data_IF_877245655555
#
_entry.id   IF_877245655555
#
_cell.length_a   1.000
_cell.length_b   1.000
_cell.length_c   1.000
_cell.angle_alpha   90.00
_cell.angle_beta   90.00
_cell.angle_gamma   90.00
#
_symmetry.space_group_name_H-M   'P 1'
#
loop_
_entity.id
_entity.type
_entity.pdbx_description
1 polymer ?
#
# COMPACT_ATOMS: atom_id res chain seq x y z
N UNK A 1 25.02 -7.41 20.44
CA UNK A 1 24.32 -7.28 19.13
C UNK A 1 23.09 -6.79 18.47
N UNK A 2 23.20 -5.87 17.76
CA UNK A 2 21.29 -5.30 18.26
C UNK A 2 20.72 -5.98 16.83
N UNK A 3 19.44 -5.90 16.81
CA UNK A 3 17.92 -5.61 16.56
C UNK A 3 17.80 -5.78 14.94
N UNK A 4 16.79 -6.29 14.14
CA UNK A 4 16.42 -6.37 13.24
C UNK A 4 15.01 -7.06 13.19
N UNK A 5 13.74 -6.45 13.61
CA UNK A 5 12.38 -6.30 13.19
C UNK A 5 12.74 -6.96 11.93
N UNK A 6 11.99 -7.98 11.38
CA UNK A 6 11.61 -8.22 9.85
C UNK A 6 10.02 -8.15 10.25
N UNK A 7 9.12 -7.00 9.32
CA UNK A 7 8.05 -6.73 9.27
C UNK A 7 7.68 -7.45 7.62
N UNK A 8 7.38 -8.79 7.65
CA UNK A 8 6.34 -9.16 6.66
C UNK A 8 5.27 -10.26 8.11
N UNK A 9 4.48 -9.47 7.37
CA UNK A 9 3.33 -10.34 8.24
C UNK A 9 2.95 -11.50 8.73
N UNK A 10 2.42 -12.22 9.66
CA UNK A 10 2.24 -13.58 10.03
C UNK A 10 1.53 -14.66 10.07
N UNK A 11 1.62 -15.48 9.72
CA UNK A 11 0.53 -16.72 9.55
C UNK A 11 0.67 -18.08 9.07
N UNK A 12 0.66 -19.49 9.97
CA UNK A 12 0.44 -20.19 9.36
C UNK A 12 -0.36 -21.69 9.72
N UNK A 13 -1.47 -21.60 8.48
CA UNK A 13 -1.87 -22.91 9.06
C UNK A 13 -2.12 -24.04 7.60
N UNK A 14 -2.21 -25.58 7.92
CA UNK A 14 -1.75 -26.17 7.03
C UNK A 14 -3.36 -27.58 7.47
N UNK A 15 -3.93 -27.59 6.41
CA UNK A 15 -4.75 -28.70 6.61
C UNK A 15 -5.63 -28.72 4.89
N UNK A 16 -5.66 -30.36 4.48
CA UNK A 16 -6.28 -30.69 3.23
C UNK A 16 -7.39 -30.40 2.66
N UNK A 17 -7.81 -30.06 0.78
CA UNK A 17 -8.55 -30.29 -0.10
C UNK A 17 -9.31 -28.92 -0.09
N UNK A 18 -9.77 -28.64 -1.57
CA UNK A 18 -10.54 -28.10 -2.26
C UNK A 18 -10.81 -26.63 -1.75
N UNK A 19 -10.18 -25.46 -2.65
CA UNK A 19 -10.83 -24.39 -3.18
C UNK A 19 -10.28 -22.90 -2.17
N UNK A 20 -10.00 -21.94 -2.29
CA UNK A 20 -10.03 -20.48 -1.87
C UNK A 20 -9.04 -20.44 -0.98
N UNK A 21 -7.96 -19.40 -0.90
CA UNK A 21 -7.24 -18.27 -0.30
C UNK A 21 -7.11 -16.92 -0.90
N UNK A 22 -7.22 -15.88 0.03
CA UNK A 22 -7.08 -14.48 -0.37
C UNK A 22 -6.45 -14.19 1.34
N UNK A 23 -5.21 -13.18 0.97
CA UNK A 23 -5.04 -12.38 2.35
C UNK A 23 -3.59 -12.96 3.00
N UNK A 24 -2.37 -12.29 2.90
CA UNK A 24 -1.11 -12.19 3.62
C UNK A 24 -0.28 -13.52 3.18
N UNK A 25 0.65 -13.09 2.14
CA UNK A 25 1.30 -13.11 1.75
C UNK A 25 2.71 -14.35 1.89
N UNK A 26 2.14 -15.27 2.70
CA UNK A 26 3.13 -16.35 3.19
C UNK A 26 4.12 -16.75 2.01
N UNK A 27 5.46 -16.78 1.87
CA UNK A 27 6.66 -16.68 1.26
C UNK A 27 7.63 -17.04 2.02
N UNK A 28 8.61 -17.76 1.99
CA UNK A 28 9.73 -17.92 2.70
C UNK A 28 10.67 -16.46 1.78
N UNK A 29 11.11 -15.97 2.39
CA UNK A 29 12.24 -15.15 1.75
C UNK A 29 13.49 -15.38 2.15
N UNK A 30 14.51 -15.80 0.90
CA UNK A 30 15.72 -16.69 1.14
C UNK A 30 16.31 -14.80 0.81
N UNK A 31 17.23 -14.79 1.79
CA UNK A 31 18.37 -13.88 1.81
C UNK A 31 19.46 -14.75 1.23
N UNK A 32 19.85 -14.70 0.21
CA UNK A 32 20.60 -15.29 -1.01
C UNK A 32 22.61 -14.63 -0.38
N UNK A 33 23.68 -15.38 -1.18
CA UNK A 33 25.14 -14.80 -0.63
C UNK A 33 25.56 -13.52 -1.16
N UNK A 34 24.50 -12.55 -1.80
CA UNK A 34 24.64 -11.66 -2.72
C UNK A 34 24.20 -10.30 -1.87
N UNK A 35 23.30 -10.79 -1.11
CA UNK A 35 23.01 -9.67 -0.10
C UNK A 35 21.25 -9.64 -1.34
N UNK A 36 20.78 -10.70 -1.84
CA UNK A 36 19.35 -10.34 -2.74
C UNK A 36 18.46 -10.55 -1.94
N UNK A 37 17.39 -10.29 -1.62
CA UNK A 37 15.64 -11.30 -1.21
C UNK A 37 14.92 -11.22 -2.77
N UNK A 38 14.49 -12.52 -2.55
CA UNK A 38 14.05 -13.61 -3.25
C UNK A 38 12.53 -13.55 -2.71
N UNK A 39 11.22 -13.54 -3.31
CA UNK A 39 9.99 -14.31 -2.84
C UNK A 39 9.66 -14.65 -3.89
N UNK A 40 8.88 -16.67 -4.06
CA UNK A 40 8.35 -17.09 -4.67
C UNK A 40 7.02 -17.69 -3.63
N UNK A 41 5.99 -17.84 -4.54
CA UNK A 41 4.30 -18.13 -3.83
C UNK A 41 3.91 -18.82 -4.81
N UNK A 42 2.72 -19.64 -4.48
CA UNK A 42 1.55 -20.43 -5.38
C UNK A 42 0.43 -19.74 -5.55
N UNK A 43 0.15 -18.11 -5.54
CA UNK A 43 -0.94 -17.53 -5.62
C UNK A 43 -0.80 -17.46 -7.25
N UNK A 44 -2.09 -17.29 -7.82
CA UNK A 44 -2.46 -17.42 -8.95
C UNK A 44 -3.96 -16.76 -9.11
N UNK A 45 -4.50 -16.05 -10.29
CA UNK A 45 -5.87 -16.31 -11.00
C UNK A 45 -5.66 -17.49 -11.76
N UNK A 46 -6.42 -18.45 -11.89
CA UNK A 46 -6.29 -19.11 -13.12
C UNK A 46 -7.57 -19.20 -13.79
N UNK A 47 -7.37 -19.53 -15.57
CA UNK A 47 -8.61 -19.97 -16.14
C UNK A 47 -8.19 -20.34 -17.06
N UNK A 48 -8.80 -21.09 -17.91
CA UNK A 48 -8.80 -22.16 -19.11
C UNK A 48 -9.03 -21.47 -20.14
N UNK A 49 -8.14 -21.38 -21.19
CA UNK A 49 -8.78 -21.11 -22.83
C UNK A 49 -9.22 -22.05 -23.63
N UNK A 50 -9.98 -22.47 -24.19
CA UNK A 50 -10.34 -23.36 -25.22
C UNK A 50 -9.89 -23.14 -26.75
N UNK A 51 -9.03 -23.98 -27.16
CA UNK A 51 -8.68 -23.22 -28.63
C UNK A 51 -9.48 -24.27 -29.62
N UNK A 52 -9.95 -23.54 -31.00
CA UNK A 52 -10.58 -24.15 -31.71
C UNK A 52 -9.57 -25.78 -32.24
N UNK A 53 -9.97 -26.38 -32.02
CA UNK A 53 -9.90 -27.90 -32.65
C UNK A 53 -8.37 -28.83 -31.52
N UNK A 54 -8.33 -28.18 -30.25
CA UNK A 54 -7.73 -28.48 -29.00
C UNK A 54 -8.61 -29.59 -27.81
N UNK A 55 -8.41 -30.64 -28.01
CA UNK A 55 -9.37 -31.33 -26.75
C UNK A 55 -8.87 -30.85 -25.12
N UNK A 56 -7.85 -30.62 -25.10
CA UNK A 56 -7.52 -29.64 -23.79
C UNK A 56 -7.32 -27.97 -23.82
N UNK A 57 -8.07 -27.38 -23.01
CA UNK A 57 -7.79 -26.12 -22.65
C UNK A 57 -6.02 -25.54 -22.33
N UNK A 58 -5.34 -24.80 -23.08
CA UNK A 58 -4.52 -24.14 -22.75
C UNK A 58 -4.83 -23.31 -21.19
N UNK A 59 -3.87 -23.59 -20.05
CA UNK A 59 -4.03 -23.21 -18.94
C UNK A 59 -3.71 -21.34 -18.79
N UNK A 60 -3.92 -20.88 -18.51
CA UNK A 60 -3.80 -19.42 -18.00
C UNK A 60 -3.52 -18.93 -16.44
N UNK A 61 -2.25 -18.46 -16.16
CA UNK A 61 -2.35 -17.98 -14.79
C UNK A 61 -1.70 -15.98 -14.87
N UNK A 62 -2.37 -15.62 -14.02
CA UNK A 62 -2.06 -14.28 -13.71
C UNK A 62 -1.48 -14.10 -11.85
N UNK A 63 -0.94 -12.58 -12.00
CA UNK A 63 -0.89 -12.41 -10.64
C UNK A 63 -0.47 -11.20 -11.16
N UNK A 64 -0.81 -10.03 -10.49
CA UNK A 64 -0.87 -8.46 -10.55
C UNK A 64 -0.42 -7.61 -9.04
N UNK A 65 0.83 -6.84 -8.76
CA UNK A 65 1.46 -6.40 -7.76
C UNK A 65 1.01 -5.01 -7.69
N UNK A 66 0.81 -4.46 -6.60
CA UNK A 66 1.04 -2.72 -6.74
C UNK A 66 2.39 -2.24 -6.08
N UNK A 67 3.13 -0.92 -6.67
CA UNK A 67 4.32 -0.99 -5.73
C UNK A 67 3.60 0.24 -4.44
N UNK A 68 3.56 -0.40 -3.27
CA UNK A 68 3.30 0.53 -2.46
C UNK A 68 4.46 1.67 -1.77
N UNK A 69 5.65 1.00 -1.94
CA UNK A 69 6.77 2.00 -1.75
C UNK A 69 8.19 1.69 -2.37
N UNK A 70 9.02 2.60 -2.41
CA UNK A 70 10.24 2.26 -3.54
C UNK A 70 11.61 3.38 -2.35
N UNK A 71 12.39 1.94 -1.78
CA UNK A 71 13.35 2.29 -0.77
C UNK A 71 14.21 3.97 -1.56
N UNK A 72 14.73 4.41 -0.36
CA UNK A 72 15.68 5.70 -1.17
C UNK A 72 16.50 5.53 -1.29
N UNK A 73 17.28 4.13 -1.49
CA UNK A 73 18.76 3.74 -2.58
C UNK A 73 18.43 3.64 -3.06
N UNK A 74 17.01 3.67 -3.93
CA UNK A 74 16.44 3.02 -4.98
C UNK A 74 17.17 1.59 -5.42
N UNK A 75 16.50 0.80 -4.75
CA UNK A 75 16.68 -0.89 -5.07
C UNK A 75 16.29 -0.79 -6.63
N UNK A 76 17.07 -1.90 -7.03
CA UNK A 76 16.82 -2.88 -8.36
C UNK A 76 15.33 -3.92 -7.78
N UNK A 77 14.75 -3.82 -8.33
CA UNK A 77 13.54 -4.51 -7.77
C UNK A 77 12.91 -5.46 -9.85
N UNK A 78 12.32 -6.49 -9.43
CA UNK A 78 12.07 -7.47 -10.59
C UNK A 78 10.54 -8.35 -10.44
N UNK A 79 9.79 -8.35 -11.15
CA UNK A 79 8.42 -9.22 -10.83
C UNK A 79 8.64 -10.00 -12.07
N UNK A 80 8.63 -11.54 -11.81
CA UNK A 80 8.66 -12.43 -12.87
C UNK A 80 8.21 -13.70 -12.29
N UNK A 81 8.93 -14.84 -13.13
CA UNK A 81 8.49 -16.22 -13.36
C UNK A 81 9.94 -17.29 -13.17
N UNK A 82 9.96 -18.16 -12.64
CA UNK A 82 10.96 -19.50 -11.99
C UNK A 82 10.56 -20.32 -11.67
N UNK A 83 11.61 -21.42 -11.73
CA UNK A 83 11.13 -22.85 -11.21
C UNK A 83 11.12 -22.72 -9.72
N UNK A 84 11.07 -24.05 -8.77
CA UNK A 84 10.76 -23.27 -7.50
C UNK A 84 12.14 -23.70 -6.90
N UNK A 85 11.83 -22.75 -5.79
CA UNK A 85 13.41 -23.01 -4.81
C UNK A 85 14.57 -22.31 -5.90
N UNK A 86 14.12 -21.26 -6.73
CA UNK A 86 14.86 -19.86 -7.31
C UNK A 86 15.75 -19.77 -5.98
N UNK A 87 17.10 -19.34 -6.27
CA UNK A 87 18.32 -18.57 -4.78
C UNK A 87 18.84 -18.16 -5.51
N UNK A 88 19.39 -18.00 -6.74
CA UNK A 88 21.02 -17.56 -7.67
C UNK A 88 20.73 -15.89 -7.78
N UNK A 89 19.71 -15.07 -7.67
CA UNK A 89 20.05 -13.28 -7.66
C UNK A 89 18.72 -13.26 -8.10
N UNK A 90 18.60 -11.96 -9.04
CA UNK A 90 17.29 -11.29 -9.65
C UNK A 90 16.42 -12.22 -10.66
N UNK A 91 15.23 -12.40 -10.61
CA UNK A 91 14.41 -13.14 -11.60
C UNK A 91 14.72 -12.05 -13.17
N UNK A 92 14.97 -13.75 -13.67
CA UNK A 92 15.40 -13.18 -15.01
C UNK A 92 16.88 -13.28 -15.49
N UNK A 93 17.98 -12.89 -14.21
CA UNK A 93 19.18 -13.32 -15.36
C UNK A 93 19.58 -14.62 -15.10
N UNK A 94 19.04 -15.34 -14.63
CA UNK A 94 19.87 -16.39 -14.33
C UNK A 94 18.74 -17.53 -15.15
N UNK A 95 19.12 -19.42 -15.44
CA UNK A 95 18.66 -19.87 -16.16
C UNK A 95 17.25 -20.33 -15.32
N UNK A 96 16.19 -21.03 -16.49
CA UNK A 96 14.57 -21.31 -15.90
C UNK A 96 13.87 -20.11 -15.31
N UNK A 97 14.42 -19.01 -15.37
CA UNK A 97 13.74 -17.70 -15.10
C UNK A 97 13.61 -16.42 -16.27
N UNK A 98 12.36 -16.22 -15.76
CA UNK A 98 12.68 -14.37 -16.51
C UNK A 98 11.56 -13.68 -15.61
N UNK A 99 12.46 -12.16 -15.62
CA UNK A 99 12.19 -10.95 -14.90
C UNK A 99 11.58 -9.44 -15.43
N UNK A 100 10.67 -8.70 -15.25
CA UNK A 100 10.98 -7.81 -15.80
C UNK A 100 11.35 -6.71 -14.95
N UNK A 101 12.24 -6.16 -14.53
CA UNK A 101 13.30 -4.93 -13.90
C UNK A 101 12.58 -3.36 -13.72
N UNK A 102 12.45 -3.03 -12.55
CA UNK A 102 11.97 -1.72 -12.38
C UNK A 102 12.97 -0.28 -12.69
N UNK A 103 14.06 -0.77 -12.71
CA UNK A 103 15.38 0.22 -12.60
C UNK A 103 15.58 0.41 -14.17
N UNK A 104 15.40 -0.01 -15.18
CA UNK A 104 15.91 -0.07 -16.09
C UNK A 104 15.17 -0.38 -17.31
N UNK A 105 13.79 -0.99 -17.01
CA UNK A 105 12.40 -1.53 -18.01
C UNK A 105 12.68 -2.63 -18.79
N UNK A 106 13.50 -3.41 -18.39
CA UNK A 106 13.57 -4.48 -19.22
C UNK A 106 13.03 -5.64 -18.75
N UNK A 107 13.13 -6.51 -19.70
CA UNK A 107 12.36 -7.77 -19.27
C UNK A 107 13.99 -8.89 -19.99
N UNK A 108 14.58 -9.53 -18.49
CA UNK A 108 15.63 -11.00 -18.73
C UNK A 108 15.11 -11.97 -18.57
N UNK A 109 15.80 -12.63 -19.77
CA UNK A 109 15.11 -13.56 -19.72
C UNK A 109 16.50 -14.70 -19.95
N UNK A 110 15.95 -16.03 -18.77
CA UNK A 110 18.05 -16.83 -18.28
C UNK A 110 19.23 -15.68 -18.62
N UNK A 111 19.16 -14.48 -18.88
CA UNK A 111 20.41 -13.58 -18.96
C UNK A 111 20.32 -12.10 -18.49
N UNK A 112 21.73 -12.47 -17.61
CA UNK A 112 21.55 -11.01 -16.48
C UNK A 112 22.38 -9.33 -17.50
N UNK A 113 22.95 -9.74 -18.05
CA UNK A 113 24.17 -8.78 -19.24
C UNK A 113 23.81 -8.45 -20.14
N UNK A 114 22.27 -9.02 -20.94
CA UNK A 114 21.86 -8.52 -22.02
C UNK A 114 20.44 -7.23 -21.93
N UNK A 115 21.03 -6.18 -22.30
CA UNK A 115 20.19 -5.15 -22.60
C UNK A 115 19.76 -5.10 -24.39
N UNK A 116 18.68 -6.49 -24.53
CA UNK A 116 17.93 -6.20 -25.46
C UNK A 116 16.89 -4.90 -26.05
N UNK A 117 17.07 -4.34 -26.74
CA UNK A 117 15.46 -3.01 -26.82
C UNK A 117 14.67 -3.80 -27.46
N UNK A 118 14.52 -4.21 -27.98
CA UNK A 118 13.36 -5.50 -28.14
C UNK A 118 12.38 -6.03 -26.64
N UNK A 119 12.91 -5.63 -25.49
CA UNK A 119 12.66 -5.85 -24.35
C UNK A 119 12.54 -5.07 -23.58
N UNK A 120 12.19 -4.00 -24.00
CA UNK A 120 12.35 -2.90 -23.23
C UNK A 120 10.60 -2.67 -23.06
N UNK A 121 10.50 -2.45 -22.01
CA UNK A 121 8.71 -2.47 -21.67
C UNK A 121 8.42 -1.00 -20.73
N UNK A 122 9.36 -0.42 -20.24
CA UNK A 122 9.03 0.88 -19.45
C UNK A 122 9.79 0.61 -17.79
N UNK A 123 10.36 1.97 -17.35
CA UNK A 123 10.38 2.16 -15.91
C UNK A 123 8.95 1.92 -15.29
N UNK A 124 9.42 1.21 -14.01
CA UNK A 124 8.15 1.47 -13.12
C UNK A 124 8.49 1.29 -11.73
N UNK A 125 7.89 2.46 -10.86
CA UNK A 125 8.08 2.85 -9.75
C UNK A 125 6.56 3.07 -8.58
N UNK A 126 6.78 3.63 -7.49
CA UNK A 126 5.95 3.98 -6.57
C UNK A 126 4.52 4.28 -7.32
N UNK A 127 3.37 3.38 -7.20
CA UNK A 127 2.07 4.21 -7.36
C UNK A 127 1.75 3.04 -8.63
N UNK A 128 2.92 2.14 -9.29
CA UNK A 128 2.95 1.51 -10.42
C UNK A 128 2.35 0.35 -10.02
N UNK A 129 0.97 -0.60 -10.79
CA UNK A 129 0.80 -1.96 -11.17
C UNK A 129 1.46 -2.42 -12.35
N UNK A 130 2.09 -3.59 -11.88
CA UNK A 130 2.88 -4.64 -12.70
C UNK A 130 2.32 -5.78 -12.39
N UNK A 131 2.16 -6.61 -13.84
CA UNK A 131 1.60 -8.03 -13.53
C UNK A 131 2.18 -8.87 -14.61
N UNK A 132 2.33 -10.36 -14.54
CA UNK A 132 2.59 -11.56 -15.52
C UNK A 132 1.46 -12.21 -15.39
N UNK A 133 1.38 -12.07 -16.90
CA UNK A 133 0.44 -13.21 -17.69
C UNK A 133 1.08 -14.56 -18.20
N UNK A 134 1.08 -15.37 -18.13
CA UNK A 134 1.02 -17.21 -18.62
C UNK A 134 -0.08 -17.78 -18.95
N UNK A 135 0.15 -17.57 -20.60
CA UNK A 135 -0.62 -18.62 -21.28
C UNK A 135 0.15 -19.69 -21.86
N UNK A 136 -0.24 -20.65 -21.79
CA UNK A 136 0.25 -22.05 -22.13
C UNK A 136 2.33 -21.51 -21.42
N UNK A 137 3.20 -21.64 -22.64
CA UNK A 137 4.32 -21.25 -22.64
C UNK A 137 4.68 -19.76 -22.85
N UNK A 138 4.19 -18.67 -22.84
CA UNK A 138 3.82 -17.73 -22.96
C UNK A 138 4.18 -16.70 -21.93
N UNK A 139 4.78 -15.98 -21.68
CA UNK A 139 4.76 -14.69 -20.68
C UNK A 139 4.81 -13.64 -21.01
N UNK A 140 3.80 -12.34 -20.88
CA UNK A 140 3.49 -11.30 -21.10
C UNK A 140 3.39 -10.27 -19.74
N UNK A 141 4.16 -9.45 -19.52
CA UNK A 141 4.07 -8.41 -18.47
C UNK A 141 3.25 -7.00 -19.35
N UNK A 142 2.75 -6.73 -17.73
CA UNK A 142 1.81 -5.79 -17.44
C UNK A 142 2.02 -4.76 -16.64
N UNK A 143 1.70 -3.26 -17.28
CA UNK A 143 1.97 -1.92 -16.54
C UNK A 143 0.92 -1.27 -16.35
N UNK A 144 0.30 -0.92 -15.57
CA UNK A 144 -0.73 -0.21 -15.04
C UNK A 144 -2.03 -0.70 -16.02
N UNK A 145 -2.39 -1.92 -16.04
CA UNK A 145 -3.46 -2.45 -16.68
C UNK A 145 -3.32 -2.60 -18.50
N UNK A 146 -2.11 -2.32 -18.91
CA UNK A 146 -1.27 -2.53 -20.40
C UNK A 146 -0.78 -3.41 -20.49
N UNK A 147 -0.84 -4.80 -21.00
CA UNK A 147 0.10 -5.30 -21.66
C UNK A 147 0.94 -5.17 -22.52
N UNK A 148 2.11 -5.49 -22.69
CA UNK A 148 3.11 -5.49 -23.40
C UNK A 148 2.95 -6.77 -24.57
N UNK A 149 2.75 -5.95 -25.99
CA UNK A 149 2.93 -6.73 -27.13
C UNK A 149 3.27 -8.26 -27.58
N UNK A 150 4.58 -8.17 -26.90
CA UNK A 150 5.66 -8.96 -27.27
C UNK A 150 5.12 -10.02 -25.89
N UNK A 151 4.99 -11.26 -26.21
CA UNK A 151 5.18 -12.49 -25.78
C UNK A 151 6.61 -12.91 -25.53
N UNK A 152 6.79 -13.36 -24.53
CA UNK A 152 7.94 -14.00 -24.03
C UNK A 152 8.16 -15.51 -24.12
N UNK A 153 8.73 -16.79 -25.00
CA UNK A 153 8.61 -18.07 -24.93
C UNK A 153 9.37 -18.49 -23.86
N UNK A 154 9.09 -19.61 -22.91
CA UNK A 154 9.40 -20.14 -21.87
C UNK A 154 10.04 -21.40 -22.21
N UNK A 155 11.47 -21.34 -22.22
CA UNK A 155 12.04 -23.38 -22.66
C UNK A 155 11.56 -23.96 -21.38
N UNK A 156 11.93 -25.19 -22.02
CA UNK A 156 11.43 -26.23 -21.19
C UNK A 156 10.10 -26.04 -19.80
N UNK A 157 9.10 -25.32 -20.20
CA UNK A 157 7.92 -25.14 -19.48
C UNK A 157 7.14 -25.93 -19.37
N UNK A 158 7.26 -26.70 -17.49
CA UNK A 158 5.94 -27.56 -17.74
C UNK A 158 5.47 -26.18 -16.82
N UNK A 159 3.78 -26.60 -17.07
CA UNK A 159 2.81 -25.59 -16.15
C UNK A 159 3.14 -25.22 -14.84
N UNK A 160 3.12 -26.53 -14.07
CA UNK A 160 3.51 -26.74 -12.57
C UNK A 160 4.45 -26.22 -11.95
N UNK A 161 5.96 -25.86 -12.93
CA UNK A 161 7.19 -25.71 -12.32
C UNK A 161 7.73 -23.91 -12.00
N UNK A 162 6.91 -23.18 -13.06
CA UNK A 162 7.11 -22.14 -12.68
C UNK A 162 6.08 -21.40 -11.93
N UNK A 163 6.89 -20.56 -11.18
CA UNK A 163 6.55 -20.06 -9.75
C UNK A 163 6.25 -18.46 -10.18
N UNK A 164 5.14 -17.75 -9.65
CA UNK A 164 5.62 -15.96 -9.00
C UNK A 164 7.06 -16.00 -8.52
N UNK A 165 7.91 -15.05 -8.82
CA UNK A 165 8.86 -14.57 -8.19
C UNK A 165 9.18 -13.04 -8.19
N UNK A 166 9.35 -12.19 -6.86
CA UNK A 166 9.86 -11.42 -6.73
C UNK A 166 11.53 -11.66 -6.07
N UNK A 167 12.23 -10.16 -6.90
CA UNK A 167 13.05 -10.36 -6.19
C UNK A 167 13.62 -8.85 -5.93
N UNK A 168 14.24 -8.45 -5.16
CA UNK A 168 15.03 -7.04 -4.78
C UNK A 168 16.20 -7.38 -4.17
N UNK A 169 17.33 -6.28 -4.56
CA UNK A 169 18.38 -5.81 -3.90
C UNK A 169 18.38 -4.98 -2.23
N UNK A 170 17.04 -4.70 -2.07
CA UNK A 170 17.10 -4.20 -0.48
C UNK A 170 15.74 -4.87 0.14
N UNK A 171 15.51 -5.01 1.46
CA UNK A 171 14.45 -5.27 2.15
C UNK A 171 12.87 -4.04 2.36
N UNK A 172 13.46 -2.75 2.08
CA UNK A 172 12.60 -1.83 2.36
C UNK A 172 11.41 -1.10 1.38
N UNK A 173 11.79 -1.91 -0.18
CA UNK A 173 10.40 -2.00 -1.16
C UNK A 173 9.15 -2.50 -0.59
N UNK A 174 8.27 -1.89 -0.58
CA UNK A 174 7.15 -2.53 0.07
C UNK A 174 6.23 -3.06 -1.20
N UNK A 175 5.33 -3.86 -1.58
CA UNK A 175 4.34 -4.16 -2.76
C UNK A 175 3.20 -4.51 -1.83
N UNK A 176 2.04 -4.87 -2.71
CA UNK A 176 0.90 -5.53 -2.26
C UNK A 176 0.50 -6.46 -3.97
N UNK A 177 0.70 -8.00 -3.41
CA UNK A 177 -0.08 -8.58 -4.35
C UNK A 177 -1.24 -8.66 -4.10
N UNK A 178 -1.92 -8.48 -5.64
CA UNK A 178 -3.85 -7.77 -5.90
C UNK A 178 -4.19 -8.64 -5.96
N UNK A 179 -5.52 -8.85 -5.49
CA UNK A 179 -6.72 -9.82 -5.27
C UNK A 179 -7.34 -9.44 -7.23
N UNK A 180 -7.79 -10.90 -7.64
CA UNK A 180 -8.46 -11.10 -8.54
C UNK A 180 -9.58 -9.29 -9.03
N UNK A 181 -10.30 -9.31 -8.06
CA UNK A 181 -10.82 -8.13 -7.91
C UNK A 181 -10.61 -6.20 -8.03
N UNK A 182 -9.16 -6.35 -7.69
CA UNK A 182 -8.24 -5.77 -7.84
C UNK A 182 -7.19 -5.16 -8.96
N UNK A 183 -7.35 -6.26 -9.65
CA UNK A 183 -6.39 -5.81 -11.32
C UNK A 183 -6.76 -4.98 -11.78
N UNK A 184 -5.59 -4.30 -12.13
CA UNK A 184 -6.11 -3.11 -13.15
C UNK A 184 -6.07 -3.81 -14.86
N UNK A 185 -5.29 -4.95 -14.99
CA UNK A 185 -5.36 -5.38 -16.50
C UNK A 185 -6.70 -6.35 -16.51
N UNK A 186 -7.37 -5.88 -17.39
CA UNK A 186 -8.61 -6.74 -18.38
C UNK A 186 -8.26 -7.93 -18.82
N UNK A 187 -8.00 -9.16 -18.38
CA UNK A 187 -7.33 -10.05 -19.33
C UNK A 187 -8.18 -10.65 -20.02
N UNK A 188 -9.77 -10.83 -19.90
CA UNK A 188 -10.81 -11.23 -20.66
C UNK A 188 -10.97 -10.87 -22.57
N UNK A 189 -10.68 -8.88 -22.27
CA UNK A 189 -10.13 -7.87 -22.77
C UNK A 189 -9.19 -8.38 -23.62
N UNK A 190 -7.76 -8.74 -23.14
CA UNK A 190 -6.52 -8.56 -23.85
C UNK A 190 -7.06 -10.00 -24.61
N UNK A 191 -7.38 -10.93 -24.27
CA UNK A 191 -7.57 -12.26 -24.90
C UNK A 191 -7.94 -12.33 -25.99
N UNK A 192 -9.23 -11.71 -25.82
CA UNK A 192 -10.26 -11.36 -27.28
C UNK A 192 -9.83 -10.36 -28.10
N UNK A 193 -9.18 -9.35 -27.35
CA UNK A 193 -9.19 -8.16 -28.71
C UNK A 193 -7.69 -8.08 -29.01
N UNK A 194 -6.75 -8.54 -28.45
CA UNK A 194 -5.21 -8.78 -28.83
C UNK A 194 -4.89 -9.89 -29.08
N UNK A 195 -4.83 -10.74 -28.54
CA UNK A 195 -4.60 -12.34 -29.07
C UNK A 195 -5.79 -12.81 -29.65
N UNK A 196 -6.95 -12.00 -30.31
CA UNK A 196 -7.97 -12.99 -31.04
C UNK A 196 -8.01 -14.13 -30.59
N UNK A 197 -8.50 -14.88 -29.51
CA UNK A 197 -8.97 -16.15 -29.08
C UNK A 197 -10.19 -16.25 -28.02
N UNK A 198 -10.69 -16.89 -28.17
CA UNK A 198 -11.90 -17.43 -27.35
C UNK A 198 -12.09 -17.62 -25.94
N UNK A 199 -12.66 -17.22 -25.09
CA UNK A 199 -13.03 -18.02 -23.82
C UNK A 199 -14.46 -18.79 -24.07
N UNK A 200 -14.27 -20.09 -23.10
CA UNK A 200 -15.26 -20.66 -23.47
C UNK A 200 -15.53 -20.86 -21.41
N UNK A 201 -16.57 -20.62 -21.16
CA UNK A 201 -16.77 -20.98 -19.71
C UNK A 201 -17.22 -22.41 -20.17
N UNK A 202 -16.45 -23.51 -18.53
CA UNK A 202 -17.16 -25.05 -18.62
C UNK A 202 -18.73 -24.83 -18.04
N UNK A 203 -19.68 -25.19 -19.20
CA UNK A 203 -20.95 -25.88 -19.10
C UNK A 203 -20.29 -27.44 -17.73
N UNK A 204 -21.59 -27.26 -16.73
CA UNK A 204 -21.24 -28.32 -15.93
C UNK A 204 -22.31 -29.42 -16.99
N UNK A 205 -22.11 -30.65 -16.68
CA UNK A 205 -22.38 -31.77 -17.48
C UNK A 205 -23.27 -32.39 -17.33
N UNK A 206 -24.33 -32.48 -18.03
CA UNK A 206 -25.97 -33.14 -17.43
C UNK A 206 -25.75 -34.24 -18.35
N UNK A 207 -26.44 -35.52 -17.49
CA UNK A 207 -26.74 -36.78 -18.86
C UNK A 207 -28.09 -37.28 -18.10
N UNK A 208 -28.11 -37.68 -19.53
CA UNK A 208 -30.07 -38.48 -19.69
C UNK A 208 -29.96 -39.74 -19.05
N UNK A 209 -31.15 -40.46 -18.27
CA UNK A 209 -31.56 -41.58 -19.15
C UNK A 209 -32.41 -42.29 -17.51
N UNK A 210 -33.77 -42.42 -18.12
CA UNK A 210 -34.49 -43.09 -17.91
C UNK A 210 -34.28 -44.78 -17.16
N UNK A 211 -34.30 -44.85 -15.71
CA UNK A 211 -35.56 -46.28 -15.65
C UNK A 211 -34.45 -47.21 -14.45
N UNK A 212 -35.13 -46.96 -13.45
CA UNK A 212 -35.68 -48.20 -12.69
C UNK A 212 -36.33 -47.46 -10.76
N UNK A 213 -37.69 -47.70 -10.74
CA UNK A 213 -37.87 -47.40 -9.78
C UNK A 213 -38.06 -47.16 -8.33
N UNK A 214 -37.11 -48.34 -7.86
CA UNK A 214 -37.35 -49.04 -6.46
C UNK A 214 -35.91 -48.28 -5.49
N UNK A 215 -34.60 -47.82 -6.59
CA UNK A 215 -33.68 -47.35 -5.59
C UNK A 215 -33.55 -45.85 -5.68
N UNK A 216 -34.84 -45.67 -6.56
CA UNK A 216 -35.80 -43.94 -5.80
C UNK A 216 -35.99 -43.56 -4.91
N UNK A 217 -36.20 -44.59 -4.17
CA UNK A 217 -36.95 -44.34 -2.40
C UNK A 217 -36.06 -43.92 -1.38
N UNK A 218 -34.73 -44.85 -1.63
CA UNK A 218 -33.81 -44.69 -0.78
C UNK A 218 -33.05 -43.61 -0.78
N UNK A 219 -32.74 -43.31 -2.45
CA UNK A 219 -32.43 -41.70 -2.51
C UNK A 219 -32.85 -40.84 -2.43
N UNK A 220 -34.34 -40.71 -2.47
CA UNK A 220 -34.76 -39.18 -2.30
C UNK A 220 -34.89 -38.97 -0.70
N UNK A 221 -34.88 -39.91 0.35
CA UNK A 221 -34.84 -39.22 1.85
C UNK A 221 -32.72 -38.89 2.43
N UNK A 222 -32.33 -39.61 1.74
CA UNK A 222 -30.54 -39.52 1.62
C UNK A 222 -30.65 -37.38 0.70
N UNK A 223 -31.19 -37.63 -0.06
CA UNK A 223 -31.12 -36.48 -0.94
C UNK A 223 -32.02 -34.91 -0.14
N UNK A 224 -33.24 -35.67 0.58
CA UNK A 224 -34.04 -34.20 1.45
C UNK A 224 -32.80 -34.03 3.07
N UNK A 225 -32.07 -34.88 3.00
CA UNK A 225 -30.99 -34.55 4.12
C UNK A 225 -30.32 -33.90 3.87
N UNK A 226 -29.23 -34.12 2.29
CA UNK A 226 -28.40 -33.28 1.62
C UNK A 226 -28.78 -31.98 1.68
N UNK A 227 -30.21 -31.88 0.88
CA UNK A 227 -30.78 -30.26 0.88
C UNK A 227 -31.03 -29.88 2.19
N UNK A 228 -31.54 -30.10 3.22
CA UNK A 228 -31.51 -28.99 4.55
C UNK A 228 -30.45 -28.99 4.91
N UNK A 229 -29.39 -29.61 4.99
CA UNK A 229 -27.97 -29.49 5.38
C UNK A 229 -27.09 -28.40 4.55
N UNK A 230 -27.73 -28.09 3.12
CA UNK A 230 -27.54 -27.24 2.42
C UNK A 230 -28.26 -25.91 2.21
N UNK A 231 -29.12 -25.96 3.02
CA UNK A 231 -30.31 -24.91 3.31
C UNK A 231 -29.45 -24.06 4.43
N UNK A 232 -29.11 -25.13 5.36
CA UNK A 232 -28.74 -24.93 6.47
C UNK A 232 -27.13 -24.11 6.42
N UNK A 233 -26.61 -24.68 6.05
CA UNK A 233 -25.70 -23.87 5.49
C UNK A 233 -25.44 -22.35 4.78
N UNK A 234 -26.60 -22.47 3.70
CA UNK A 234 -26.61 -20.94 2.95
C UNK A 234 -27.15 -20.02 4.26
N UNK A 235 -27.96 -20.40 4.88
CA UNK A 235 -28.32 -19.60 5.82
C UNK A 235 -27.00 -18.75 7.14
N UNK A 236 -25.87 -19.75 7.39
CA UNK A 236 -25.00 -19.20 7.84
C UNK A 236 -23.81 -18.61 6.99
N UNK A 237 -24.03 -19.03 5.81
CA UNK A 237 -23.11 -18.31 4.98
C UNK A 237 -23.81 -16.72 4.75
N UNK A 238 -25.13 -16.61 4.33
CA UNK A 238 -25.47 -15.03 4.41
C UNK A 238 -25.75 -14.58 5.80
N UNK A 239 -25.60 -14.79 6.81
CA UNK A 239 -25.22 -14.51 8.12
C UNK A 239 -24.14 -14.04 7.83
N UNK A 240 -22.80 -14.94 7.77
CA UNK A 240 -21.24 -14.44 7.75
C UNK A 240 -20.86 -13.54 6.34
N UNK A 241 -21.98 -13.15 5.32
CA UNK A 241 -21.66 -12.45 4.54
C UNK A 241 -21.92 -10.84 5.18
N UNK A 242 -23.12 -11.31 5.76
CA UNK A 242 -23.84 -9.48 6.41
C UNK A 242 -22.94 -9.12 7.64
N UNK A 243 -22.23 -9.83 8.50
CA UNK A 243 -21.15 -9.04 9.26
C UNK A 243 -20.35 -8.38 8.28
N UNK A 244 -19.35 -9.48 7.54
CA UNK A 244 -18.31 -8.73 6.59
C UNK A 244 -18.80 -7.64 5.79
N UNK A 245 -19.77 -7.66 5.60
CA UNK A 245 -20.09 -6.05 4.76
C UNK A 245 -20.67 -4.90 5.79
N UNK A 246 -20.66 -5.27 7.38
CA UNK A 246 -21.00 -4.48 7.88
C UNK A 246 -19.53 -3.91 8.13
N UNK A 247 -18.37 -4.80 8.46
CA UNK A 247 -17.17 -4.58 8.73
C UNK A 247 -16.34 -3.57 7.67
N UNK A 248 -16.95 -3.88 6.54
CA UNK A 248 -16.42 -3.39 5.08
C UNK A 248 -16.98 -2.03 5.10
N UNK A 249 -18.13 -1.60 5.88
CA UNK A 249 -18.61 -0.65 5.80
C UNK A 249 -17.79 0.60 7.23
N UNK A 250 -17.41 -0.27 7.95
CA UNK A 250 -16.95 0.49 9.09
C UNK A 250 -15.73 0.88 9.06
N UNK A 251 -14.73 -0.31 7.77
CA UNK A 251 -13.76 0.31 7.21
C UNK A 251 -13.61 1.49 6.55
N UNK A 252 -14.64 1.30 5.31
CA UNK A 252 -14.51 2.46 4.51
C UNK A 252 -14.62 4.20 5.08
N UNK A 253 -15.36 3.87 6.61
CA UNK A 253 -15.92 5.44 7.11
C UNK A 253 -14.34 5.43 7.79
N UNK A 254 -13.69 4.61 8.22
CA UNK A 254 -12.35 5.29 8.88
C UNK A 254 -11.53 5.52 7.54
N UNK A 255 -11.00 5.11 6.66
CA UNK A 255 -10.13 5.05 5.49
C UNK A 255 -10.27 6.69 4.95
N UNK A 256 -12.07 6.96 4.64
CA UNK A 256 -12.39 8.61 4.63
C UNK A 256 -12.09 9.46 5.45
N UNK A 257 -11.98 9.07 6.90
CA UNK A 257 -11.25 9.97 8.27
C UNK A 257 -10.08 10.29 7.92
N UNK A 258 -8.92 8.31 7.62
CA UNK A 258 -8.12 8.77 7.73
C UNK A 258 -7.30 9.78 6.18
N UNK A 259 -7.91 9.54 5.17
CA UNK A 259 -7.73 10.39 4.12
C UNK A 259 -7.76 11.81 4.31
N UNK A 260 -8.90 12.42 4.69
CA UNK A 260 -9.05 13.97 5.34
C UNK A 260 -8.16 14.51 6.35
N UNK A 261 -8.10 13.11 7.59
CA UNK A 261 -6.51 13.95 7.90
C UNK A 261 -5.00 14.15 7.60
N UNK A 262 -4.99 13.02 6.65
CA UNK A 262 -3.84 13.13 6.00
C UNK A 262 -3.94 14.48 4.41
N UNK A 263 -4.66 15.01 3.73
CA UNK A 263 -4.72 16.35 3.40
C UNK A 263 -4.52 17.27 4.02
N UNK A 264 -5.26 17.05 5.53
CA UNK A 264 -4.39 18.17 6.25
C UNK A 264 -3.27 18.49 6.73
N UNK A 265 -2.66 17.10 7.19
CA UNK A 265 -0.91 17.57 7.38
C UNK A 265 -0.58 17.53 5.78
N UNK A 266 -0.98 17.16 4.61
CA UNK A 266 -0.05 17.42 3.85
C UNK A 266 0.12 19.37 3.50
N UNK A 267 -1.14 19.86 3.68
CA UNK A 267 -1.42 21.37 4.01
C UNK A 267 -0.41 22.09 5.17
N UNK A 268 -0.40 21.31 5.72
CA UNK A 268 0.75 22.09 7.11
C UNK A 268 1.85 21.94 6.81
N UNK A 269 2.76 20.78 6.03
CA UNK A 269 3.52 20.35 5.46
C UNK A 269 4.23 21.82 4.50
N UNK A 270 3.26 21.83 3.69
CA UNK A 270 3.53 22.87 2.96
C UNK A 270 3.62 23.67 3.32
N UNK A 271 3.11 24.92 3.84
CA UNK A 271 3.38 25.88 4.83
C UNK A 271 4.53 25.72 5.61
N UNK A 272 5.12 24.78 6.34
CA UNK A 272 6.16 24.55 7.19
C UNK A 272 7.24 24.35 6.53
N UNK A 273 6.93 24.57 4.89
CA UNK A 273 8.21 24.24 3.86
C UNK A 273 8.73 25.42 3.69
N UNK A 274 7.31 26.42 3.13
CA UNK A 274 7.56 27.47 2.66
C UNK A 274 8.03 28.94 3.72
N UNK A 275 7.54 28.59 5.72
CA UNK A 275 8.34 29.14 6.29
C UNK A 275 9.86 28.45 6.46
N UNK A 276 10.24 27.64 6.64
CA UNK A 276 11.25 27.07 6.64
C UNK A 276 12.50 28.19 5.40
N UNK A 277 11.74 28.13 4.06
CA UNK A 277 12.63 28.96 3.07
C UNK A 277 12.82 30.13 3.40
N UNK A 278 11.73 30.58 3.61
CA UNK A 278 11.99 31.86 4.47
C UNK A 278 12.90 32.54 5.49
N UNK A 279 13.17 31.64 6.72
CA UNK A 279 14.38 31.55 7.17
C UNK A 279 15.81 31.34 6.79
N UNK A 280 15.59 30.35 5.84
CA UNK A 280 17.37 29.91 5.34
C UNK A 280 17.43 31.75 4.36
N UNK A 281 16.67 32.15 3.52
CA UNK A 281 16.95 33.50 3.26
C UNK A 281 17.42 34.29 4.07
N UNK A 282 16.35 34.53 4.70
CA UNK A 282 16.84 35.73 5.99
C UNK A 282 18.52 35.48 6.62
N UNK A 283 18.40 33.55 7.30
CA UNK A 283 19.96 33.45 7.41
C UNK A 283 21.23 34.03 6.60
N UNK A 284 20.62 33.72 4.93
CA UNK A 284 21.96 33.69 4.12
C UNK A 284 21.94 35.37 3.95
N UNK A 285 21.02 36.31 3.91
CA UNK A 285 21.12 37.51 3.78
C UNK A 285 22.20 38.46 4.83
N UNK A 286 21.86 37.69 6.80
CA UNK A 286 22.38 37.98 7.70
C UNK A 286 24.00 37.17 7.15
N UNK A 287 24.39 35.88 6.38
CA UNK A 287 25.75 35.70 6.12
C UNK A 287 26.40 36.71 5.38
N UNK A 288 26.28 37.15 4.41
CA UNK A 288 25.85 38.13 3.17
C UNK A 288 26.83 39.57 3.71
N UNK A 289 26.16 40.16 5.15
CA UNK A 289 26.33 41.01 5.43
C UNK A 289 27.37 41.29 6.08
N UNK A 290 27.82 40.04 7.20
CA UNK A 290 28.94 39.80 8.00
C UNK A 290 30.24 40.00 7.15
N UNK A 291 30.24 40.15 5.95
CA UNK A 291 31.48 40.42 4.97
C UNK A 291 31.71 41.75 4.69
N UNK A 292 30.42 42.66 4.45
CA UNK A 292 30.61 44.50 4.70
C UNK A 292 31.03 45.06 5.65
N UNK A 293 30.07 44.22 7.26
CA UNK A 293 30.72 45.30 8.31
C UNK A 293 32.39 45.55 8.36
N UNK A 294 33.18 44.54 8.09
CA UNK A 294 34.34 45.24 8.32
C UNK A 294 35.13 46.06 7.11
N UNK A 295 34.31 46.93 6.22
CA UNK A 295 34.45 47.89 5.49
C UNK A 295 33.92 49.03 6.02
N UNK A 296 32.87 49.24 6.72
CA UNK A 296 32.28 49.91 7.67
C UNK A 296 33.26 51.38 8.31
N UNK A 297 32.78 52.41 7.98
CA UNK A 297 33.55 53.34 9.09
C UNK A 297 32.88 53.42 10.82
N UNK A 298 34.03 53.85 11.73
CA UNK A 298 33.37 54.18 12.84
C UNK A 298 31.67 54.77 13.31
N UNK A 299 31.32 55.73 12.21
CA UNK A 299 29.81 56.46 12.46
C UNK A 299 29.16 55.63 11.08
N UNK A 300 29.42 54.97 10.40
CA UNK A 300 28.29 54.18 9.83
C UNK A 300 28.36 52.55 10.84
N UNK A 301 28.95 52.17 11.91
CA UNK A 301 29.02 51.11 12.60
C UNK A 301 28.04 51.59 14.05
N UNK A 302 28.39 52.77 14.47
CA UNK A 302 27.29 53.09 15.87
C UNK A 302 25.93 53.15 15.15
N UNK A 303 26.04 53.87 14.13
CA UNK A 303 24.30 54.00 13.48
C UNK A 303 23.83 52.74 13.05
N UNK A 304 24.69 51.63 12.63
CA UNK A 304 24.39 50.36 12.66
C UNK A 304 23.74 49.38 14.05
N UNK A 305 24.92 49.76 14.93
CA UNK A 305 24.39 49.74 16.46
C UNK A 305 23.06 50.15 17.12
N UNK A 306 22.77 51.32 16.71
CA UNK A 306 21.61 52.16 17.51
C UNK A 306 20.52 51.20 16.24
N UNK A 307 20.37 51.22 15.07
CA UNK A 307 19.51 50.36 14.01
C UNK A 307 19.07 48.46 14.72
N UNK A 308 19.82 48.30 15.28
CA UNK A 308 20.51 46.83 15.50
C UNK A 308 19.46 46.79 16.77
N UNK A 309 19.78 47.21 17.68
CA UNK A 309 19.13 47.48 18.96
C UNK A 309 17.89 48.52 18.58
N UNK A 310 17.43 49.12 17.87
CA UNK A 310 15.33 49.51 18.17
C UNK A 310 15.18 48.13 17.45
N UNK A 311 15.70 47.60 16.43
CA UNK A 311 15.08 46.40 15.57
C UNK A 311 14.83 45.14 16.73
N UNK A 312 15.53 44.68 17.62
CA UNK A 312 15.72 43.83 18.60
C UNK A 312 14.79 44.46 19.30
N UNK A 313 14.53 45.46 20.22
CA UNK A 313 13.54 45.87 21.04
C UNK A 313 12.28 45.57 20.30
N UNK A 314 12.01 46.04 18.93
CA UNK A 314 10.60 45.68 17.92
C UNK A 314 10.32 44.50 17.79
N UNK A 315 11.33 43.09 17.60
CA UNK A 315 10.92 41.95 17.64
C UNK A 315 10.63 41.61 19.02
N UNK A 316 11.30 41.88 19.74
CA UNK A 316 10.98 41.44 21.61
C UNK A 316 9.64 41.53 22.13
N UNK A 317 9.49 42.94 21.24
CA UNK A 317 8.03 43.46 21.69
C UNK A 317 6.94 42.86 20.59
N UNK A 318 6.91 42.01 19.56
CA UNK A 318 6.42 41.51 18.68
C UNK A 318 6.35 39.91 19.41
N UNK A 319 7.27 39.18 19.72
CA UNK A 319 7.74 37.99 20.52
C UNK A 319 6.58 38.27 21.79
N UNK A 320 6.29 38.99 22.45
CA UNK A 320 5.52 39.00 23.32
C UNK A 320 4.52 39.37 23.28
N UNK A 321 3.74 39.85 22.29
CA UNK A 321 2.54 39.98 21.94
C UNK A 321 2.09 38.52 21.42
N UNK A 322 2.94 37.88 20.50
CA UNK A 322 2.55 36.60 20.29
C UNK A 322 2.67 35.25 20.78
N UNK A 323 3.33 35.77 22.20
CA UNK A 323 3.03 34.99 23.21
C UNK A 323 2.18 34.81 24.20
N UNK A 324 1.37 36.44 24.40
CA UNK A 324 0.53 36.70 24.90
C UNK A 324 -1.39 35.54 24.33
N UNK A 325 -1.29 36.18 23.14
CA UNK A 325 -1.91 35.02 22.36
C UNK A 325 -2.13 33.92 22.20
N UNK A 326 -1.35 33.37 22.27
CA UNK A 326 -1.09 31.67 22.89
C UNK A 326 -1.59 31.18 24.01
N UNK A 327 -1.12 32.11 24.87
CA UNK A 327 -2.22 32.23 26.53
C UNK A 327 -3.58 32.55 26.74
N UNK A 328 -4.00 32.70 25.55
CA UNK A 328 -5.60 32.97 25.31
C UNK A 328 -6.76 31.59 25.84
N UNK A 329 -7.84 31.52 26.36
CA UNK A 329 -8.63 30.58 25.90
C UNK A 329 -9.21 30.54 24.63
N UNK A 330 -9.23 29.29 24.31
CA UNK A 330 -9.14 28.53 22.96
C UNK A 330 -10.88 28.88 22.60
N UNK A 331 -11.39 28.69 23.33
CA UNK A 331 -12.89 29.24 23.33
C UNK A 331 -13.24 30.44 23.34
N UNK A 332 -13.16 31.63 24.08
CA UNK A 332 -13.11 32.51 24.41
C UNK A 332 -12.30 34.21 23.29
N UNK A 333 -11.00 33.70 23.66
CA UNK A 333 -9.89 34.80 23.40
C UNK A 333 -9.56 35.78 24.04
N UNK A 334 -10.09 35.92 24.92
CA UNK A 334 -10.34 37.17 25.32
C UNK A 334 -9.36 36.97 27.19
N UNK A 335 -9.84 35.75 27.62
CA UNK A 335 -8.94 35.47 29.36
C UNK A 335 -7.91 34.60 28.73
N UNK A 336 -6.91 34.40 29.91
CA UNK A 336 -5.93 33.12 29.40
C UNK A 336 -6.44 31.85 30.05
N UNK A 337 -5.57 31.15 29.53
CA UNK A 337 -5.79 29.64 30.13
C UNK A 337 -5.69 29.43 31.25
N UNK A 338 -6.29 29.24 32.09
CA UNK A 338 -6.19 28.75 33.68
C UNK A 338 -6.53 27.48 34.15
N UNK A 339 -7.19 26.44 33.40
CA UNK A 339 -7.73 25.13 33.37
C UNK A 339 -7.32 24.03 32.93
N UNK A 340 -7.27 23.18 33.67
CA UNK A 340 -6.41 21.86 33.44
C UNK A 340 -7.67 20.62 33.39
N UNK A 341 -7.94 20.11 32.47
CA UNK A 341 -8.93 19.25 32.27
C UNK A 341 -8.49 17.70 32.41
N UNK A 342 -9.15 16.87 33.34
CA UNK A 342 -8.74 15.18 33.77
C UNK A 342 -9.23 14.09 32.57
N UNK A 343 -9.41 13.48 32.14
CA UNK A 343 -7.80 12.70 32.50
C UNK A 343 -6.56 13.34 31.40
N UNK A 344 -7.13 13.93 30.15
CA UNK A 344 -5.74 14.44 29.29
C UNK A 344 -5.27 15.41 29.01
N UNK A 345 -5.08 16.16 30.98
CA UNK A 345 -4.36 17.16 30.94
C UNK A 345 -3.91 18.26 29.94
N UNK A 346 -5.20 18.90 28.94
CA UNK A 346 -5.11 19.90 28.40
C UNK A 346 -5.36 21.48 29.35
N UNK A 347 -4.26 22.26 29.36
CA UNK A 347 -4.63 23.55 30.06
C UNK A 347 -5.19 24.28 28.97
N UNK A 348 -6.01 24.27 28.16
CA UNK A 348 -6.54 25.44 27.08
C UNK A 348 -7.85 26.50 27.10
N UNK A 349 -8.41 25.73 28.13
CA UNK A 349 -9.24 27.38 28.41
C UNK A 349 -9.47 28.35 30.13
N UNK A 350 -9.99 29.06 30.22
CA UNK A 350 -10.32 29.95 31.37
C UNK A 350 -11.54 29.09 31.97
N UNK A 351 -11.73 29.33 33.21
CA UNK A 351 -12.38 28.91 34.35
C UNK A 351 -13.87 29.03 34.13
N UNK A 352 -13.90 30.19 33.48
CA UNK A 352 -15.80 30.66 33.12
C UNK A 352 -16.00 29.56 31.70
N UNK A 353 -15.37 29.52 30.59
CA UNK A 353 -15.34 28.55 29.42
C UNK A 353 -15.24 27.42 29.68
N UNK A 354 -14.67 26.83 30.75
CA UNK A 354 -14.53 25.42 31.38
C UNK A 354 -15.97 24.88 32.11
N UNK A 355 -16.46 25.40 32.59
CA UNK A 355 -18.06 25.67 32.82
C UNK A 355 -18.92 25.18 32.20
N UNK A 356 -18.93 26.04 31.15
CA UNK A 356 -19.75 26.19 29.65
C UNK A 356 -19.67 24.76 28.92
N UNK A 357 -18.46 24.07 28.78
CA UNK A 357 -17.83 23.00 28.25
C UNK A 357 -18.16 21.87 29.27
N UNK A 358 -18.38 21.79 30.61
CA UNK A 358 -18.71 21.08 30.87
C UNK A 358 -20.52 20.79 30.93
N UNK A 359 -20.93 21.70 30.80
CA UNK A 359 -22.55 21.67 30.90
C UNK A 359 -23.22 21.12 29.21
N UNK A 360 -22.49 21.48 28.48
CA UNK A 360 -22.92 21.33 27.30
C UNK A 360 -22.36 20.50 26.40
N UNK A 361 -20.78 20.15 26.53
CA UNK A 361 -19.78 18.82 25.99
C UNK A 361 -19.38 17.64 26.41
N UNK A 362 -19.47 18.02 27.33
CA UNK A 362 -18.30 17.48 29.16
C UNK A 362 -17.48 16.75 27.59
N UNK A 363 -16.72 17.31 26.52
CA UNK A 363 -15.46 17.16 25.85
C UNK A 363 -14.53 18.05 26.00
N UNK A 364 -13.13 17.81 25.71
CA UNK A 364 -12.12 18.59 26.07
C UNK A 364 -12.46 19.45 24.55
N UNK A 365 -11.89 20.87 24.37
CA UNK A 365 -12.00 21.34 22.54
C UNK A 365 -10.40 21.21 22.29
N UNK A 366 -9.55 20.64 22.33
CA UNK A 366 -8.21 20.27 22.18
C UNK A 366 -7.88 18.65 21.83
N UNK A 367 -8.54 17.88 22.59
CA UNK A 367 -8.73 16.19 22.04
C UNK A 367 -9.63 15.31 22.31
N UNK A 368 -10.66 16.50 22.61
CA UNK A 368 -11.93 15.59 22.36
C UNK A 368 -12.40 14.39 23.67
N UNK A 369 -11.55 14.15 24.39
CA UNK A 369 -11.48 13.52 25.30
C UNK A 369 -12.58 13.73 26.76
N UNK A 370 -13.31 12.94 26.58
CA UNK A 370 -14.45 13.18 27.99
C UNK A 370 -13.82 13.66 29.13
N UNK A 371 -14.17 14.57 29.79
CA UNK A 371 -14.04 15.16 31.16
C UNK A 371 -14.54 14.93 31.92
N UNK A 372 -14.02 14.12 33.17
CA UNK A 372 -14.14 13.69 34.19
C UNK A 372 -14.04 14.84 35.42
N UNK A 373 -12.85 15.46 35.43
CA UNK A 373 -12.76 16.50 36.42
C UNK A 373 -11.87 17.46 35.93
N UNK A 374 -12.03 18.75 36.43
CA UNK A 374 -11.05 19.81 36.18
C UNK A 374 -10.21 20.56 37.07
N UNK A 375 -8.65 20.93 36.76
CA UNK A 375 -8.17 21.51 38.24
C UNK A 375 -7.83 23.04 37.60
N UNK A 376 -8.44 24.16 38.00
CA UNK A 376 -7.82 25.45 38.14
C UNK A 376 -6.47 25.87 38.39
N UNK A 377 -5.43 26.10 37.74
CA UNK A 377 -4.00 26.60 38.00
C UNK A 377 -4.25 28.06 38.09
N UNK A 378 -3.35 28.60 38.90
CA UNK A 378 -3.05 29.53 39.13
C UNK A 378 -1.47 30.10 38.83
N UNK A 379 -1.37 30.43 37.22
CA UNK A 379 -0.04 30.23 36.72
C UNK A 379 0.24 32.01 36.68
#
# INVERSE_FOLDING_TARGET
>A
MTRLDVQFCKGFVQTNVQNVYCTDVGGKGLKNNNDRFILQFNQYYQKGLMVKNQEKGIPMRYFEIFIQHVSEKKPIFAIGLAKPNYDRGMVGWYDESIGYHADDGYVFHNVGNQHNTENLIGLYSFGDSVGVLLIGSKAYFTKNGVANTKAFELKNYAHEQYLPTLSSSDSDTTIKVLSPSEFKFNIDKFIKEDLKLELIENETPQRSVNDSANDMLNHCDGLKKLILDVIEQQSVNDSLQKQKDTEIQKLKIEITELQSSNEKLKQQHEITLKENEKLRDVKTRLALNQQDINNLSLEQLKELSRILLDTQNTIHSKEKDLLDVELLCVVCQDKRKNTLFLPCKHLCVCAECAESVKSTGKQCPVCRTVISDSIQTHL
#
